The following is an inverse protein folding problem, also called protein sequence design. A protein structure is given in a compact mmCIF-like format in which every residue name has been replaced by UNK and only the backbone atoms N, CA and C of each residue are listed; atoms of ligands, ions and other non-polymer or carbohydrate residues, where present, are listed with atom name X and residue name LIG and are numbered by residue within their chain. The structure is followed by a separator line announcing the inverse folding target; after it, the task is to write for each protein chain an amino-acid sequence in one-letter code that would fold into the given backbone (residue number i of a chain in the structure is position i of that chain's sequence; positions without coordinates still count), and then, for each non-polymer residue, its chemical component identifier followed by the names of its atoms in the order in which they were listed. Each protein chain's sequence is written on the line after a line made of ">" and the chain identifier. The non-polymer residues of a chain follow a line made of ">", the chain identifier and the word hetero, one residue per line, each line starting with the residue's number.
data_IF_293040595029
#
_entry.id   IF_293040595029
#
_cell.length_a   1.000
_cell.length_b   1.000
_cell.length_c   1.000
_cell.angle_alpha   90.00
_cell.angle_beta   90.00
_cell.angle_gamma   90.00
#
_symmetry.space_group_name_H-M   'P 1'
#
loop_
_entity.id
_entity.type
_entity.pdbx_description
1 polymer ?
#
# COMPACT_ATOMS: atom_id res chain seq x y z
N UNK A 1 5.53 8.94 -43.23
CA UNK A 1 6.52 8.59 -42.23
C UNK A 1 5.51 9.11 -41.05
N UNK A 2 4.80 8.98 -40.19
CA UNK A 2 4.56 10.12 -39.33
C UNK A 2 5.67 10.43 -38.21
N UNK A 3 6.44 11.61 -38.19
CA UNK A 3 6.92 12.10 -37.04
C UNK A 3 6.14 12.16 -35.96
N UNK A 4 5.34 11.42 -34.74
CA UNK A 4 5.09 11.51 -33.67
C UNK A 4 6.07 12.57 -33.08
N UNK A 5 5.09 14.22 -32.97
CA UNK A 5 5.96 14.59 -31.49
C UNK A 5 6.25 13.99 -30.44
N UNK A 6 7.31 13.61 -30.18
CA UNK A 6 7.79 12.85 -28.98
C UNK A 6 7.88 13.85 -27.96
N UNK A 7 7.21 13.73 -26.69
CA UNK A 7 6.71 14.41 -25.82
C UNK A 7 7.97 14.29 -25.04
N UNK A 8 8.35 15.48 -23.95
CA UNK A 8 9.35 14.82 -22.74
C UNK A 8 8.49 13.85 -21.52
N UNK A 9 9.01 13.07 -21.41
CA UNK A 9 7.90 11.95 -20.24
C UNK A 9 8.25 12.70 -18.99
N UNK A 10 9.00 12.84 -18.17
CA UNK A 10 9.57 13.74 -17.16
C UNK A 10 8.46 15.36 -17.44
N UNK A 11 7.55 15.48 -16.51
CA UNK A 11 6.92 16.70 -16.55
C UNK A 11 6.57 17.37 -15.48
N UNK A 12 7.61 17.86 -15.11
CA UNK A 12 7.96 18.48 -13.37
C UNK A 12 7.97 17.29 -12.73
N UNK A 13 7.09 17.92 -10.94
CA UNK A 13 7.20 17.11 -9.89
C UNK A 13 6.28 15.94 -9.70
N UNK A 14 5.91 14.89 -9.42
CA UNK A 14 5.24 13.72 -9.95
C UNK A 14 5.52 12.50 -9.33
N UNK A 15 4.57 11.89 -9.54
CA UNK A 15 4.69 9.95 -9.48
C UNK A 15 4.52 9.39 -10.86
N UNK A 16 5.94 8.66 -10.65
CA UNK A 16 6.82 8.05 -12.36
C UNK A 16 6.66 6.44 -11.87
N UNK A 17 6.60 5.64 -12.83
CA UNK A 17 7.55 4.61 -13.25
C UNK A 17 8.76 4.87 -13.33
N UNK A 18 10.12 3.69 -13.66
CA UNK A 18 11.23 3.88 -14.51
C UNK A 18 11.78 2.61 -14.76
N UNK A 19 11.69 2.62 -16.38
CA UNK A 19 11.87 1.29 -17.24
C UNK A 19 12.93 1.57 -17.36
N UNK A 20 13.61 0.04 -17.77
CA UNK A 20 14.77 0.05 -18.71
C UNK A 20 14.40 0.32 -20.23
N UNK A 21 15.51 1.12 -21.14
CA UNK A 21 14.54 1.24 -22.65
C UNK A 21 15.19 -0.61 -23.38
N UNK A 22 16.82 -0.64 -22.94
CA UNK A 22 17.04 -2.01 -23.26
C UNK A 22 16.05 -3.33 -22.46
N UNK A 23 16.40 -3.67 -21.64
CA UNK A 23 15.88 -5.11 -20.75
C UNK A 23 14.29 -4.86 -20.30
N UNK A 24 13.45 -3.94 -20.76
CA UNK A 24 11.62 -3.20 -20.77
C UNK A 24 12.00 -3.77 -18.94
N UNK A 25 12.92 -3.88 -18.08
CA UNK A 25 12.39 -3.88 -16.72
C UNK A 25 12.04 -2.82 -16.51
N UNK A 26 11.19 -3.07 -14.64
CA UNK A 26 10.59 -1.86 -14.40
C UNK A 26 11.75 -1.83 -13.08
N UNK A 27 11.97 -0.85 -12.44
CA UNK A 27 12.60 -0.52 -11.07
C UNK A 27 11.84 -0.88 -10.24
N UNK A 28 12.44 -1.15 -9.32
CA UNK A 28 11.42 -1.40 -7.73
C UNK A 28 12.48 -1.34 -6.62
N UNK A 29 11.93 -0.43 -5.63
CA UNK A 29 12.79 -0.31 -4.33
C UNK A 29 12.41 -1.66 -3.33
N UNK A 30 13.71 -2.02 -3.34
CA UNK A 30 12.86 -3.83 -2.98
C UNK A 30 13.94 -3.46 -1.39
N UNK A 31 14.91 -2.83 -1.05
CA UNK A 31 15.59 -2.68 0.40
C UNK A 31 15.45 -1.57 0.76
N UNK A 32 15.66 -1.10 2.18
CA UNK A 32 16.53 -0.07 2.31
C UNK A 32 18.02 0.11 2.80
N UNK A 33 18.14 -0.79 2.77
CA UNK A 33 19.52 -0.84 2.82
C UNK A 33 20.46 -0.63 1.72
N UNK A 34 21.22 0.85 1.50
CA UNK A 34 22.09 1.31 0.60
C UNK A 34 22.88 1.20 1.20
N UNK A 35 24.40 0.96 0.93
CA UNK A 35 25.67 1.45 1.40
C UNK A 35 26.08 2.53 0.60
N UNK A 36 25.37 3.26 -0.49
CA UNK A 36 25.69 4.17 -1.33
C UNK A 36 26.85 3.84 -2.47
N UNK A 37 27.80 5.13 -2.97
CA UNK A 37 28.84 4.74 -3.31
C UNK A 37 29.52 4.42 -2.37
N UNK A 38 30.56 3.23 -2.82
CA UNK A 38 31.37 2.41 -1.28
C UNK A 38 32.74 3.38 -2.09
N UNK A 39 33.26 4.15 -1.39
CA UNK A 39 35.00 4.72 -1.47
C UNK A 39 36.10 4.00 -2.13
N UNK A 40 35.90 2.71 -1.83
CA UNK A 40 37.14 1.41 -2.10
C UNK A 40 36.47 1.16 -3.30
N UNK A 41 35.66 0.54 -3.76
CA UNK A 41 35.33 -0.18 -4.71
C UNK A 41 34.54 0.27 -6.37
N UNK A 42 34.44 1.42 -6.18
CA UNK A 42 33.99 2.40 -7.25
C UNK A 42 32.58 1.73 -7.39
N UNK A 43 31.83 1.04 -6.92
CA UNK A 43 30.57 0.75 -6.70
C UNK A 43 29.74 1.14 -6.25
N UNK A 44 28.46 1.77 -6.70
CA UNK A 44 27.09 2.00 -5.69
C UNK A 44 26.35 0.82 -5.76
N UNK A 45 26.11 0.98 -4.26
CA UNK A 45 25.42 -0.84 -4.25
C UNK A 45 23.66 0.05 -3.83
N UNK A 46 23.70 0.04 -5.11
CA UNK A 46 22.28 -0.19 -6.18
C UNK A 46 21.46 -1.31 -5.68
N UNK A 47 22.03 -2.18 -4.87
CA UNK A 47 21.08 -3.50 -5.06
C UNK A 47 20.13 -3.18 -4.64
N UNK A 48 19.80 -3.03 -3.53
CA UNK A 48 18.36 -2.22 -3.07
C UNK A 48 17.51 -1.83 -3.74
N UNK A 49 17.55 -1.40 -5.17
CA UNK A 49 16.95 -1.02 -6.41
C UNK A 49 16.71 -2.39 -7.42
N UNK A 50 15.65 -3.26 -7.44
CA UNK A 50 15.75 -4.85 -8.32
C UNK A 50 15.02 -4.23 -9.30
N UNK A 51 15.03 -4.89 -10.43
CA UNK A 51 14.44 -4.48 -11.41
C UNK A 51 13.38 -6.03 -12.03
N UNK A 52 12.31 -5.60 -12.59
CA UNK A 52 11.15 -6.21 -12.57
C UNK A 52 10.47 -6.60 -13.85
N UNK A 53 10.68 -7.56 -15.06
CA UNK A 53 9.95 -7.51 -16.39
C UNK A 53 8.15 -7.61 -16.08
N UNK A 54 8.10 -8.55 -16.03
CA UNK A 54 6.76 -9.19 -15.76
C UNK A 54 5.76 -8.17 -15.26
N UNK A 55 4.57 -7.12 -15.94
CA UNK A 55 3.44 -6.61 -15.42
C UNK A 55 2.70 -6.63 -14.05
N UNK A 56 2.71 -8.27 -13.82
CA UNK A 56 2.06 -9.02 -12.87
C UNK A 56 3.06 -8.56 -11.17
N UNK A 57 3.96 -7.95 -11.59
CA UNK A 57 4.86 -7.96 -10.49
C UNK A 57 5.45 -6.60 -9.90
N UNK A 58 4.28 -5.90 -10.89
CA UNK A 58 4.62 -4.34 -10.64
C UNK A 58 3.28 -3.66 -10.86
N UNK A 59 1.96 -4.01 -10.91
CA UNK A 59 1.28 -3.45 -10.97
C UNK A 59 0.15 -3.00 -9.73
N UNK A 60 0.48 -3.65 -8.77
CA UNK A 60 0.28 -3.64 -7.32
C UNK A 60 1.15 -3.46 -6.25
N UNK A 61 3.17 -3.28 -7.01
CA UNK A 61 3.74 -2.96 -6.18
C UNK A 61 3.83 -1.45 -6.01
N UNK A 62 4.11 -0.82 -4.85
CA UNK A 62 4.58 0.55 -4.55
C UNK A 62 5.76 0.77 -4.49
N UNK A 63 6.42 -0.32 -4.81
CA UNK A 63 8.10 -0.30 -4.19
C UNK A 63 8.73 0.29 -5.78
N UNK A 64 7.70 0.08 -7.06
CA UNK A 64 8.28 0.38 -8.50
C UNK A 64 7.29 2.18 -8.32
N UNK A 65 6.83 2.68 -7.86
CA UNK A 65 6.27 3.75 -7.81
C UNK A 65 7.57 4.79 -7.08
N UNK A 66 8.17 5.88 -7.77
CA UNK A 66 9.03 6.87 -7.60
C UNK A 66 8.17 8.31 -8.12
N UNK A 67 8.40 8.93 -6.82
CA UNK A 67 8.15 10.60 -6.07
C UNK A 67 9.40 10.92 -7.00
N UNK A 68 9.28 11.57 -7.82
CA UNK A 68 10.83 12.16 -8.30
C UNK A 68 10.40 13.94 -8.70
N UNK A 69 11.81 14.66 -7.57
CA UNK A 69 11.12 16.44 -7.15
C UNK A 69 12.44 16.61 -7.98
N UNK A 70 12.14 17.98 -9.10
CA UNK A 70 13.37 19.00 -9.52
C UNK A 70 13.98 19.37 -7.76
N UNK A 71 15.63 19.82 -7.97
CA UNK A 71 15.87 20.38 -7.04
C UNK A 71 16.58 21.54 -7.86
N UNK A 72 17.27 21.28 -8.69
CA UNK A 72 18.43 22.62 -9.47
C UNK A 72 18.92 21.81 -10.78
N UNK A 73 19.26 22.66 -11.99
CA UNK A 73 20.19 22.30 -12.88
C UNK A 73 19.29 20.33 -13.75
N UNK A 74 20.16 19.86 -13.05
CA UNK A 74 19.82 18.16 -13.17
C UNK A 74 19.91 17.40 -12.26
N UNK A 75 19.48 18.03 -11.24
CA UNK A 75 19.71 17.03 -9.54
C UNK A 75 17.83 17.20 -9.16
N UNK A 76 17.76 15.68 -8.91
CA UNK A 76 16.49 15.34 -8.34
C UNK A 76 16.61 15.21 -7.07
N UNK A 77 15.36 14.61 -6.48
CA UNK A 77 15.22 14.19 -5.12
C UNK A 77 14.52 12.84 -5.79
N UNK A 78 14.32 11.72 -5.56
CA UNK A 78 14.02 10.80 -5.48
C UNK A 78 13.28 9.83 -4.56
N UNK A 79 11.89 9.62 -4.23
CA UNK A 79 11.53 9.48 -3.24
C UNK A 79 10.66 7.69 -3.65
N UNK A 80 10.95 6.63 -2.46
CA UNK A 80 10.27 5.63 -2.94
C UNK A 80 9.60 4.98 -1.66
N UNK A 81 8.45 4.25 -1.43
CA UNK A 81 8.08 3.75 -0.05
C UNK A 81 8.39 4.72 1.07
N UNK A 82 8.40 5.85 0.99
CA UNK A 82 8.74 6.78 2.11
C UNK A 82 10.06 7.05 2.54
N UNK A 83 11.10 6.71 1.91
CA UNK A 83 12.59 6.91 1.69
C UNK A 83 12.73 7.83 0.81
N UNK A 84 13.68 8.94 1.29
CA UNK A 84 13.90 10.32 0.94
C UNK A 84 15.29 9.58 -0.13
N UNK A 85 15.74 9.46 -0.88
CA UNK A 85 17.18 9.05 -1.64
C UNK A 85 18.04 10.45 -0.67
N UNK A 86 17.93 11.63 -0.83
CA UNK A 86 18.66 12.70 -0.34
C UNK A 86 19.16 12.18 1.26
N UNK A 87 17.94 11.76 1.87
CA UNK A 87 18.38 11.53 3.30
C UNK A 87 18.89 10.40 3.62
N UNK A 88 18.77 9.51 2.89
CA UNK A 88 19.61 8.26 3.04
C UNK A 88 21.04 8.46 2.48
N UNK A 89 20.93 8.86 1.43
CA UNK A 89 22.69 8.87 1.18
C UNK A 89 22.91 9.65 1.30
N UNK A 90 22.36 10.89 1.26
CA UNK A 90 23.14 12.81 1.08
C UNK A 90 23.55 13.56 0.15
N UNK A 91 23.11 12.96 -1.28
CA UNK A 91 23.36 13.80 -2.61
C UNK A 91 21.88 13.44 -3.02
N UNK A 92 21.85 14.46 -4.27
CA UNK A 92 21.08 14.17 -5.21
C UNK A 92 21.45 13.09 -6.71
N UNK A 93 20.35 12.32 -6.93
CA UNK A 93 20.11 12.08 -8.42
C UNK A 93 20.87 12.75 -9.35
N UNK A 94 21.27 12.71 -10.37
CA UNK A 94 21.08 13.68 -11.47
C UNK A 94 21.01 13.03 -12.55
N UNK A 95 19.63 13.68 -13.26
CA UNK A 95 18.87 12.96 -14.30
C UNK A 95 19.13 13.89 -15.81
N UNK A 96 20.05 13.40 -17.07
CA UNK A 96 20.63 13.55 -17.77
C UNK A 96 19.09 13.20 -19.32
N UNK A 97 18.80 14.08 -19.90
CA UNK A 97 17.74 14.09 -20.79
C UNK A 97 18.34 13.51 -21.82
N UNK A 98 18.32 12.07 -22.64
CA UNK A 98 18.59 12.04 -24.08
C UNK A 98 17.62 11.22 -25.03
N UNK A 99 17.55 11.75 -26.46
CA UNK A 99 16.76 10.98 -27.37
C UNK A 99 15.35 12.46 -27.33
N UNK A 100 15.62 13.53 -26.86
CA UNK A 100 14.67 14.03 -27.14
C UNK A 100 13.49 13.96 -26.20
N UNK A 101 13.97 13.96 -24.56
CA UNK A 101 13.39 13.47 -23.68
C UNK A 101 12.17 11.67 -23.44
N UNK A 102 12.48 11.21 -24.77
CA UNK A 102 12.51 9.60 -24.47
C UNK A 102 13.25 8.36 -23.85
N UNK A 103 14.24 9.22 -23.39
CA UNK A 103 15.09 8.48 -22.35
C UNK A 103 15.64 9.32 -21.67
N UNK A 104 16.36 8.23 -20.57
CA UNK A 104 16.98 9.26 -19.45
C UNK A 104 18.04 8.58 -18.80
N UNK A 105 19.55 9.36 -18.58
CA UNK A 105 20.41 8.20 -18.02
C UNK A 105 20.34 9.64 -16.39
N UNK A 106 20.13 8.35 -16.03
CA UNK A 106 20.78 8.37 -13.91
C UNK A 106 21.78 8.35 -13.81
N UNK A 107 22.50 9.21 -12.86
CA UNK A 107 23.84 9.43 -12.79
C UNK A 107 24.49 10.23 -11.27
N UNK A 108 25.62 9.71 -10.99
CA UNK A 108 25.78 10.12 -9.50
C UNK A 108 27.59 10.39 -9.63
N UNK A 109 28.11 11.09 -8.56
CA UNK A 109 29.42 11.36 -9.19
C UNK A 109 29.95 11.02 -7.73
N UNK A 110 31.03 10.20 -7.74
CA UNK A 110 32.06 9.50 -6.49
C UNK A 110 33.11 9.92 -6.96
N UNK A 111 33.65 10.41 -5.76
CA UNK A 111 35.16 10.87 -6.18
C UNK A 111 35.35 11.84 -7.52
N UNK A 112 34.57 12.85 -8.01
CA UNK A 112 34.70 13.45 -9.19
C UNK A 112 34.70 12.26 -10.42
N UNK A 113 34.31 11.28 -10.23
CA UNK A 113 34.11 9.88 -11.30
C UNK A 113 32.16 10.20 -11.62
N UNK A 114 32.20 10.43 -13.44
CA UNK A 114 30.47 10.24 -12.92
C UNK A 114 29.93 8.76 -12.92
N UNK A 115 29.39 7.51 -12.25
CA UNK A 115 28.71 6.27 -12.31
C UNK A 115 27.37 6.83 -12.80
N UNK A 116 26.91 5.86 -13.72
CA UNK A 116 25.64 5.75 -14.29
C UNK A 116 25.04 4.68 -13.70
N UNK A 117 24.38 4.65 -13.43
CA UNK A 117 22.97 3.70 -13.21
C UNK A 117 22.49 3.07 -14.27
N UNK A 118 22.46 1.75 -14.19
CA UNK A 118 22.31 0.72 -15.11
C UNK A 118 21.41 -0.64 -15.06
N UNK A 119 21.15 -1.27 -16.01
CA UNK A 119 20.18 -2.26 -15.28
C UNK A 119 21.30 -3.66 -15.45
N UNK A 120 21.61 -4.54 -14.46
CA UNK A 120 21.84 -6.26 -14.57
C UNK A 120 21.74 -6.70 -15.47
N UNK A 121 22.58 -7.31 -16.69
CA UNK A 121 22.10 -7.91 -17.86
C UNK A 121 23.33 -8.67 -18.26
N UNK A 122 24.07 -8.76 -17.94
CA UNK A 122 25.26 -9.36 -18.46
C UNK A 122 25.65 -10.71 -17.77
N UNK A 123 25.22 -11.00 -16.37
CA UNK A 123 24.90 -11.98 -15.95
C UNK A 123 23.97 -12.68 -15.95
N UNK A 124 22.51 -11.51 -16.09
CA UNK A 124 20.85 -12.08 -15.68
C UNK A 124 20.48 -11.93 -17.88
N UNK A 125 21.53 -12.07 -18.59
CA UNK A 125 20.65 -11.96 -20.14
C UNK A 125 19.57 -12.46 -20.36
N UNK A 126 18.78 -11.48 -20.55
CA UNK A 126 17.55 -12.51 -21.22
C UNK A 126 16.47 -12.94 -19.58
N UNK A 127 16.69 -12.69 -18.74
CA UNK A 127 16.15 -12.88 -16.82
C UNK A 127 15.35 -12.02 -17.25
N UNK A 128 13.72 -12.30 -16.36
CA UNK A 128 12.83 -11.39 -16.30
C UNK A 128 13.40 -10.60 -15.08
N UNK A 129 14.20 -10.72 -14.05
CA UNK A 129 14.25 -10.08 -12.98
C UNK A 129 15.58 -9.75 -12.49
N UNK A 130 16.03 -8.52 -12.22
CA UNK A 130 17.81 -8.41 -11.87
C UNK A 130 17.56 -7.39 -10.82
N UNK A 131 18.71 -6.43 -10.91
CA UNK A 131 19.17 -5.52 -10.23
C UNK A 131 19.97 -4.32 -10.68
N UNK A 132 19.91 -2.91 -10.12
CA UNK A 132 20.90 -1.35 -10.42
C UNK A 132 21.86 -1.81 -10.13
N UNK A 133 22.83 -1.63 -11.06
CA UNK A 133 24.16 -1.15 -11.08
C UNK A 133 24.63 -0.36 -11.59
N UNK A 134 26.28 0.01 -11.41
CA UNK A 134 27.06 1.12 -12.16
C UNK A 134 27.93 1.00 -13.17
N UNK A 135 27.78 -0.46 -13.87
CA UNK A 135 28.79 -1.47 -14.58
C UNK A 135 27.42 -2.13 -15.82
N UNK A 136 27.48 -0.94 -17.14
CA UNK A 136 26.72 -1.74 -18.29
C UNK A 136 26.44 -0.44 -18.95
N UNK A 137 26.89 -0.75 -20.59
CA UNK A 137 27.04 0.86 -21.23
C UNK A 137 25.88 0.87 -21.81
N UNK A 138 25.02 -0.33 -22.25
CA UNK A 138 23.97 -0.56 -23.32
C UNK A 138 23.02 -0.84 -22.10
N UNK A 139 22.24 -0.54 -20.97
CA UNK A 139 21.72 -0.56 -19.92
C UNK A 139 21.60 0.55 -19.26
N UNK A 140 22.01 1.84 -19.86
CA UNK A 140 21.87 3.10 -18.80
C UNK A 140 20.87 3.69 -19.60
N UNK A 141 19.88 3.54 -20.15
CA UNK A 141 18.67 4.49 -20.99
C UNK A 141 17.76 3.91 -19.72
N UNK A 142 16.94 4.68 -19.46
CA UNK A 142 15.78 4.92 -18.73
C UNK A 142 14.68 5.38 -19.21
N UNK A 143 13.24 5.03 -19.38
CA UNK A 143 12.08 5.75 -19.64
C UNK A 143 11.50 6.41 -17.85
N UNK A 144 11.31 7.36 -18.19
CA UNK A 144 10.28 7.93 -16.65
C UNK A 144 8.94 8.44 -17.09
N UNK A 145 7.91 7.00 -16.79
CA UNK A 145 6.97 6.72 -16.86
C UNK A 145 5.97 7.46 -16.41
N UNK A 146 5.05 8.40 -16.40
CA UNK A 146 4.32 9.30 -15.83
C UNK A 146 3.38 8.68 -15.44
N UNK A 147 2.56 8.25 -13.54
CA UNK A 147 1.66 7.63 -13.38
C UNK A 147 0.49 8.06 -14.26
N UNK A 148 -0.37 6.97 -15.07
CA UNK A 148 -1.57 7.50 -15.15
C UNK A 148 -2.45 6.33 -14.99
N UNK A 149 -3.76 6.86 -14.12
CA UNK A 149 -4.86 5.67 -13.41
C UNK A 149 -5.87 5.94 -14.77
N UNK A 150 -5.81 6.05 -15.88
CA UNK A 150 -6.74 5.92 -17.33
C UNK A 150 -5.84 5.29 -18.42
N UNK A 151 -4.42 5.10 -18.11
CA UNK A 151 -3.53 4.62 -18.78
C UNK A 151 -2.95 3.10 -18.50
N UNK A 152 -2.34 2.75 -19.23
CA UNK A 152 -1.46 1.39 -18.77
C UNK A 152 -0.57 1.50 -17.74
N UNK A 153 -0.36 2.52 -17.43
CA UNK A 153 0.62 2.70 -16.03
C UNK A 153 -0.09 3.14 -14.76
N UNK A 154 -0.94 2.54 -14.47
CA UNK A 154 -1.69 2.54 -13.42
C UNK A 154 -0.66 1.92 -11.90
N UNK A 155 -1.14 2.24 -10.53
CA UNK A 155 -1.41 1.16 -9.10
C UNK A 155 -2.56 1.17 -9.40
N UNK A 156 -2.88 -0.58 -8.73
CA UNK A 156 -3.54 -1.06 -8.48
C UNK A 156 -3.92 -1.89 -7.18
N UNK A 157 -4.52 -2.63 -6.72
CA UNK A 157 -4.36 -3.83 -5.41
C UNK A 157 -5.34 -4.72 -6.34
N UNK A 158 -3.98 -5.97 -6.42
CA UNK A 158 -4.00 -6.92 -6.45
C UNK A 158 -4.71 -8.05 -5.05
N UNK A 159 -6.12 -8.29 -5.42
CA UNK A 159 -6.49 -9.27 -4.26
C UNK A 159 -5.85 -10.44 -3.95
N UNK A 160 -5.89 -11.25 -2.78
CA UNK A 160 -5.45 -11.95 -2.42
C UNK A 160 -6.06 -13.23 -2.22
N UNK A 161 -6.73 -12.59 -1.76
CA UNK A 161 -8.56 -14.06 -1.63
C UNK A 161 -9.58 -13.78 -1.89
N UNK A 162 -10.35 -14.49 -2.13
CA UNK A 162 -12.17 -14.40 -1.86
C UNK A 162 -13.00 -15.01 -1.37
N UNK A 163 -13.30 -14.55 -0.85
CA UNK A 163 -14.16 -15.06 0.44
C UNK A 163 -15.48 -15.91 -0.22
N UNK A 164 -16.62 -15.95 0.72
CA UNK A 164 -17.26 -16.42 -0.23
C UNK A 164 -18.83 -16.11 -0.14
N UNK A 165 -18.66 -14.58 0.64
CA UNK A 165 -19.69 -13.39 0.39
C UNK A 165 -19.25 -12.66 -0.51
N UNK A 166 -18.82 -13.37 -1.81
CA UNK A 166 -18.51 -12.93 -3.31
C UNK A 166 -17.38 -11.91 -3.74
N UNK A 167 -16.84 -11.34 -2.53
CA UNK A 167 -15.86 -9.88 -1.98
C UNK A 167 -14.42 -10.68 -2.18
N UNK A 168 -13.17 -9.84 -2.60
CA UNK A 168 -12.16 -9.78 -2.61
C UNK A 168 -11.11 -9.32 -1.84
N UNK A 169 -10.29 -9.49 -0.90
CA UNK A 169 -9.55 -8.99 -0.15
C UNK A 169 -8.29 -9.04 -0.31
N UNK A 170 -7.33 -8.22 0.05
CA UNK A 170 -5.66 -7.89 0.57
C UNK A 170 -5.29 -7.25 1.97
N UNK A 171 -4.15 -7.47 2.18
CA UNK A 171 -3.33 -6.77 3.10
C UNK A 171 -2.52 -5.76 2.12
N UNK A 172 -2.58 -4.51 2.47
CA UNK A 172 -1.72 -3.45 1.81
C UNK A 172 -1.08 -2.76 2.67
N UNK A 173 0.17 -2.14 2.28
CA UNK A 173 1.09 -1.37 2.61
C UNK A 173 1.25 -0.66 1.88
N UNK A 174 1.97 0.23 1.60
CA UNK A 174 1.99 1.58 1.20
C UNK A 174 3.22 2.61 1.80
N UNK A 175 4.86 3.42 1.39
CA UNK A 175 5.25 3.95 2.30
C UNK A 175 4.77 5.77 1.94
N UNK A 176 4.28 5.96 1.04
CA UNK A 176 3.28 7.06 0.67
C UNK A 176 1.88 7.31 0.94
N UNK A 177 1.24 8.26 1.25
CA UNK A 177 0.19 8.38 1.45
C UNK A 177 -0.71 8.26 -0.10
N UNK A 178 -2.13 7.48 -0.22
CA UNK A 178 -2.83 7.68 -1.22
C UNK A 178 -4.32 7.54 -0.95
N UNK A 179 -5.46 8.17 -1.55
CA UNK A 179 -6.34 7.45 -1.82
C UNK A 179 -7.14 6.16 -2.72
N UNK A 180 -8.31 5.25 -2.14
CA UNK A 180 -8.84 4.67 -3.14
C UNK A 180 -9.15 5.30 -4.15
N UNK A 181 -9.48 5.05 -5.52
CA UNK A 181 -9.73 5.59 -6.66
C UNK A 181 -10.90 4.70 -7.01
N UNK A 182 -11.26 3.78 -6.91
CA UNK A 182 -11.99 2.61 -7.63
C UNK A 182 -13.47 2.62 -6.84
N UNK A 183 -14.37 2.64 -7.22
CA UNK A 183 -15.77 2.73 -6.92
C UNK A 183 -15.79 1.22 -6.33
N UNK A 184 -16.25 1.52 -4.83
CA UNK A 184 -16.89 0.09 -4.06
C UNK A 184 -15.12 -0.70 -3.10
N UNK A 185 -14.38 0.11 -3.59
CA UNK A 185 -12.92 -0.26 -2.58
C UNK A 185 -13.35 0.44 -1.15
N UNK A 186 -13.00 -0.63 -0.23
CA UNK A 186 -12.61 0.01 1.58
C UNK A 186 -11.70 -0.19 2.45
N UNK A 187 -10.99 0.54 2.66
CA UNK A 187 -10.12 0.25 3.83
C UNK A 187 -10.27 0.23 5.33
N UNK A 188 -9.41 -1.04 5.96
CA UNK A 188 -9.60 -1.17 7.15
C UNK A 188 -9.08 -1.50 8.51
N UNK A 189 -8.65 -0.40 9.50
CA UNK A 189 -7.72 -1.21 10.21
C UNK A 189 -8.04 -2.36 11.17
N UNK A 190 -7.66 -3.07 11.89
CA UNK A 190 -7.28 -4.19 13.02
C UNK A 190 -7.44 -3.47 14.44
N UNK A 191 -8.45 -3.51 14.97
CA UNK A 191 -8.90 -2.38 16.17
C UNK A 191 -8.32 -2.91 17.34
N UNK A 192 -9.20 -4.14 17.48
CA UNK A 192 -8.57 -5.23 18.66
C UNK A 192 -8.17 -6.64 17.92
N UNK A 193 -8.58 -7.89 18.97
CA UNK A 193 -8.58 -8.78 19.12
C UNK A 193 -8.90 -9.56 19.95
N UNK A 194 -10.05 -10.28 20.12
CA UNK A 194 -10.57 -11.38 21.18
C UNK A 194 -10.20 -12.66 21.18
N UNK A 195 -9.09 -13.04 21.99
CA UNK A 195 -8.78 -14.49 21.60
C UNK A 195 -9.75 -15.69 22.22
N UNK A 196 -10.49 -15.06 23.30
CA UNK A 196 -11.90 -16.10 23.42
C UNK A 196 -13.13 -16.11 22.68
N UNK A 197 -13.31 -15.62 21.72
CA UNK A 197 -14.25 -15.42 20.67
C UNK A 197 -13.46 -16.19 19.27
N UNK A 198 -12.04 -15.90 19.51
CA UNK A 198 -11.54 -16.47 18.14
C UNK A 198 -11.98 -15.24 17.04
N UNK A 199 -11.87 -13.72 17.48
CA UNK A 199 -12.25 -12.42 16.75
C UNK A 199 -11.54 -11.49 16.96
N UNK A 200 -11.26 -10.85 15.54
CA UNK A 200 -10.66 -9.74 15.07
C UNK A 200 -11.47 -9.05 14.77
N UNK A 201 -11.16 -7.40 15.42
CA UNK A 201 -12.42 -6.62 14.93
C UNK A 201 -12.08 -5.54 13.25
N UNK A 202 -12.32 -5.28 12.81
CA UNK A 202 -12.09 -4.41 12.11
C UNK A 202 -12.59 -2.96 11.64
N UNK A 203 -12.09 -1.46 11.26
CA UNK A 203 -13.30 -0.74 11.25
C UNK A 203 -12.35 0.19 10.09
N UNK A 204 -13.47 0.67 9.17
CA UNK A 204 -13.54 1.55 8.73
C UNK A 204 -12.55 2.81 8.67
N UNK A 205 -11.80 2.85 7.50
CA UNK A 205 -11.11 4.21 7.38
C UNK A 205 -11.73 5.00 6.30
N UNK A 206 -12.08 6.14 6.40
CA UNK A 206 -12.64 7.28 5.12
C UNK A 206 -11.88 8.34 4.85
N UNK A 207 -11.58 8.65 3.45
CA UNK A 207 -10.95 9.56 3.18
C UNK A 207 -9.55 8.96 2.62
N UNK A 208 -8.44 9.56 2.57
CA UNK A 208 -6.88 9.14 2.22
C UNK A 208 -6.17 8.68 3.80
N UNK A 209 -5.60 8.12 3.29
CA UNK A 209 -4.78 6.59 3.76
C UNK A 209 -3.25 7.31 4.24
N UNK A 210 -3.23 7.68 5.50
CA UNK A 210 -1.89 7.82 5.73
C UNK A 210 -0.76 7.04 5.12
N UNK A 211 0.45 7.51 4.38
CA UNK A 211 1.94 6.42 4.33
C UNK A 211 2.08 5.74 5.37
N UNK A 212 2.61 4.63 5.40
CA UNK A 212 3.02 3.63 6.53
C UNK A 212 2.39 3.19 7.57
N UNK A 213 0.80 3.27 6.57
CA UNK A 213 -0.24 2.49 7.71
C UNK A 213 -0.94 1.26 6.49
N UNK A 214 -0.16 0.31 7.40
CA UNK A 214 -1.15 -1.35 6.75
C UNK A 214 -2.35 -1.37 6.97
N UNK A 215 -3.42 -1.43 6.29
CA UNK A 215 -4.49 -1.54 6.09
C UNK A 215 -5.12 -3.21 5.33
N UNK A 216 -6.33 -4.06 5.86
CA UNK A 216 -6.72 -4.47 5.14
C UNK A 216 -7.67 -3.87 4.00
N UNK A 217 -7.90 -4.25 2.71
CA UNK A 217 -8.49 -3.64 1.56
C UNK A 217 -9.83 -4.71 0.98
N UNK A 218 -11.28 -3.94 0.76
CA UNK A 218 -11.96 -5.12 0.30
C UNK A 218 -12.05 -4.46 -0.84
N UNK A 219 -11.34 -5.08 -2.04
CA UNK A 219 -11.35 -4.87 -3.45
C UNK A 219 -12.78 -4.79 -4.29
N UNK A 220 -12.82 -4.12 -5.60
CA UNK A 220 -14.34 -4.07 -6.17
C UNK A 220 -13.92 -5.24 -7.18
N UNK A 221 -12.82 -5.87 -7.44
CA UNK A 221 -12.91 -7.06 -8.65
C UNK A 221 -11.51 -7.46 -8.13
N UNK A 222 -11.46 -8.81 -9.28
CA UNK A 222 -10.55 -9.78 -9.23
C UNK A 222 -8.89 -9.50 -9.62
N UNK A 223 -9.36 -7.80 -10.36
CA UNK A 223 -7.92 -7.40 -10.72
C UNK A 223 -7.70 -6.11 -10.63
N UNK A 224 -6.32 -6.13 -10.50
CA UNK A 224 -5.87 -4.60 -10.02
C UNK A 224 -6.14 -3.14 -10.56
N UNK A 225 -6.50 -3.34 -11.73
CA UNK A 225 -6.62 -2.38 -12.98
C UNK A 225 -8.12 -2.11 -12.46
N UNK A 226 -8.81 -2.76 -12.02
CA UNK A 226 -10.54 -2.23 -11.36
C UNK A 226 -9.91 -1.76 -9.65
N UNK A 227 -9.46 -2.16 -9.16
CA UNK A 227 -8.71 -1.66 -7.85
C UNK A 227 -7.88 -0.80 -7.41
N UNK A 228 -7.67 0.54 -8.36
CA UNK A 228 -7.19 1.72 -8.38
C UNK A 228 -6.61 2.66 -7.31
N UNK A 229 -5.76 2.58 -6.78
CA UNK A 229 -5.51 4.08 -5.66
C UNK A 229 -4.94 4.77 -6.94
N UNK A 230 -4.94 6.17 -6.03
CA UNK A 230 -4.15 7.63 -6.24
C UNK A 230 -2.80 7.66 -5.17
N UNK A 231 -1.48 7.55 -5.53
CA UNK A 231 -0.48 8.24 -4.33
C UNK A 231 -1.07 9.66 -4.47
N UNK A 232 -0.36 9.74 -3.02
CA UNK A 232 -0.21 11.53 -2.83
C UNK A 232 1.12 11.62 -2.00
N UNK A 233 1.10 12.98 -2.01
CA UNK A 233 2.54 13.58 -1.64
C UNK A 233 2.47 13.83 -0.19
N UNK A 234 1.45 14.31 -0.03
CA UNK A 234 1.08 14.21 2.09
C UNK A 234 -0.35 14.63 2.18
N UNK A 235 -0.87 14.00 3.30
CA UNK A 235 -1.96 13.64 3.70
C UNK A 235 -1.88 14.42 4.92
N UNK A 236 -3.49 14.98 5.22
CA UNK A 236 -3.42 15.64 6.25
C UNK A 236 -4.57 14.90 7.35
N UNK A 237 -4.65 14.07 7.16
CA UNK A 237 -5.83 12.85 7.55
C UNK A 237 -4.96 11.89 8.94
N UNK A 238 -5.54 12.15 9.94
CA UNK A 238 -4.73 11.22 11.13
C UNK A 238 -5.77 9.99 11.14
N UNK A 239 -5.82 9.04 11.22
CA UNK A 239 -6.13 7.57 11.68
C UNK A 239 -6.35 7.39 12.96
N UNK A 240 -7.75 7.55 13.39
CA UNK A 240 -7.95 8.05 15.27
C UNK A 240 -8.19 6.51 15.34
N UNK A 241 -8.09 5.35 14.18
CA UNK A 241 -8.49 4.41 14.97
C UNK A 241 -7.23 3.95 15.40
N UNK A 242 -7.62 2.82 16.50
CA UNK A 242 -6.22 2.16 16.71
C UNK A 242 -6.22 0.64 15.46
N UNK A 243 -4.90 0.53 15.30
CA UNK A 243 -4.40 -0.40 13.84
C UNK A 243 -3.31 -1.63 14.87
N UNK A 244 -3.76 -2.73 14.95
CA UNK A 244 -3.09 -4.03 15.14
C UNK A 244 -2.48 -4.46 13.87
N UNK A 245 -2.56 -4.02 12.63
CA UNK A 245 -1.61 -4.60 11.91
C UNK A 245 -0.29 -4.22 12.09
N UNK A 246 0.91 -4.98 11.38
CA UNK A 246 2.01 -4.30 11.58
C UNK A 246 2.50 -4.71 10.11
N UNK A 247 2.73 -3.99 9.35
CA UNK A 247 3.37 -3.49 8.43
C UNK A 247 4.43 -4.23 7.37
N UNK A 248 4.72 -5.16 6.23
CA UNK A 248 6.05 -5.22 5.97
C UNK A 248 6.47 -4.53 4.61
N UNK A 249 7.35 -3.72 4.30
CA UNK A 249 7.76 -2.82 3.40
C UNK A 249 8.69 -4.18 2.41
N UNK A 250 9.36 -4.72 2.43
CA UNK A 250 10.07 -5.74 1.44
C UNK A 250 10.68 -7.36 2.26
N UNK A 251 10.50 -8.13 1.23
CA UNK A 251 11.05 -9.07 1.28
C UNK A 251 11.70 -9.52 -0.09
N UNK A 252 12.93 -9.88 -0.51
CA UNK A 252 14.07 -9.91 -1.28
C UNK A 252 14.83 -10.62 -0.93
N UNK A 253 15.35 -11.83 -1.68
CA UNK A 253 16.55 -12.83 -1.39
C UNK A 253 17.35 -12.54 -2.85
N UNK A 254 18.53 -11.97 -3.07
CA UNK A 254 19.66 -11.70 -3.74
C UNK A 254 20.66 -12.17 -3.56
N UNK A 255 21.13 -13.35 -4.28
CA UNK A 255 22.64 -13.52 -3.98
C UNK A 255 23.14 -12.75 -4.97
N UNK A 256 23.23 -12.29 -5.94
CA UNK A 256 23.82 -11.57 -6.72
C UNK A 256 24.64 -10.13 -6.44
N UNK A 257 23.03 -9.41 -5.65
CA UNK A 257 23.19 -8.45 -5.18
C UNK A 257 23.45 -8.08 -3.67
N UNK A 258 23.79 -9.22 -3.12
CA UNK A 258 23.81 -9.55 -1.53
C UNK A 258 22.73 -8.97 -0.55
N UNK A 259 21.44 -8.98 -1.44
CA UNK A 259 20.64 -8.22 -0.43
C UNK A 259 19.84 -9.17 0.35
N UNK A 260 19.62 -9.17 1.04
CA UNK A 260 18.41 -10.07 2.07
C UNK A 260 17.95 -9.54 2.96
N UNK A 261 16.49 -9.35 2.58
CA UNK A 261 15.91 -8.52 3.69
C UNK A 261 14.46 -9.01 3.42
N UNK A 262 13.46 -9.53 4.96
CA UNK A 262 12.80 -10.17 5.09
C UNK A 262 12.09 -10.44 6.19
N UNK A 263 11.28 -10.68 6.55
CA UNK A 263 10.17 -10.69 7.46
C UNK A 263 9.82 -12.69 7.80
N UNK A 264 10.01 -13.31 8.56
CA UNK A 264 10.28 -14.74 8.32
C UNK A 264 8.54 -15.01 9.15
N UNK A 265 7.69 -15.64 8.24
CA UNK A 265 6.19 -16.32 8.72
C UNK A 265 6.85 -17.24 9.76
N UNK A 266 6.16 -17.07 10.89
CA UNK A 266 5.35 -17.47 12.56
C UNK A 266 4.16 -17.83 12.74
N UNK A 267 3.61 -19.01 12.58
CA UNK A 267 2.34 -19.77 13.15
C UNK A 267 2.07 -19.13 14.42
N UNK A 268 3.77 -19.21 15.47
CA UNK A 268 3.17 -18.40 16.70
C UNK A 268 3.11 -17.02 16.81
N UNK A 269 3.18 -16.35 16.06
CA UNK A 269 3.57 -15.14 16.67
C UNK A 269 2.59 -14.38 15.90
N UNK A 270 1.93 -14.70 14.46
CA UNK A 270 1.31 -14.08 13.64
C UNK A 270 0.05 -14.54 13.17
N UNK A 271 -0.83 -13.87 12.94
CA UNK A 271 -1.67 -14.17 12.13
C UNK A 271 -1.74 -14.05 10.40
N UNK A 272 -2.13 -14.06 9.00
CA UNK A 272 -1.97 -13.54 7.94
C UNK A 272 -3.36 -13.88 7.27
N UNK A 273 -3.83 -12.92 6.28
CA UNK A 273 -4.87 -13.08 5.63
C UNK A 273 -5.57 -14.39 4.93
N UNK A 274 -6.36 -14.72 5.08
CA UNK A 274 -6.67 -16.12 4.50
C UNK A 274 -8.11 -16.22 4.41
N UNK A 275 -8.87 -17.34 3.89
CA UNK A 275 -9.67 -18.06 4.19
C UNK A 275 -10.17 -19.45 5.45
N UNK A 276 -11.24 -19.31 5.79
CA UNK A 276 -11.42 -20.62 6.41
C UNK A 276 -11.84 -21.75 5.20
N UNK A 277 -11.68 -22.78 6.12
CA UNK A 277 -12.59 -24.03 5.66
C UNK A 277 -13.87 -23.86 4.68
N UNK A 278 -15.16 -22.98 5.15
CA UNK A 278 -16.01 -22.42 4.79
C UNK A 278 -15.85 -21.62 3.79
N UNK A 279 -14.79 -20.97 3.77
CA UNK A 279 -14.42 -20.04 2.63
C UNK A 279 -14.60 -18.43 3.31
N UNK A 280 -14.66 -18.57 4.97
CA UNK A 280 -15.05 -17.20 5.12
C UNK A 280 -13.83 -16.21 5.52
N UNK A 281 -14.02 -15.04 5.98
CA UNK A 281 -12.67 -14.19 5.45
C UNK A 281 -12.17 -14.48 6.88
N UNK A 282 -10.97 -14.49 7.22
CA UNK A 282 -10.12 -14.93 8.57
C UNK A 282 -8.74 -14.47 8.11
N UNK A 283 -7.85 -14.01 9.43
CA UNK A 283 -6.72 -13.88 10.07
C UNK A 283 -6.43 -15.34 10.59
N UNK A 284 -5.57 -16.30 9.47
CA UNK A 284 -4.98 -17.32 9.82
C UNK A 284 -3.58 -17.57 10.07
N UNK A 285 -3.16 -18.97 10.80
CA UNK A 285 -1.75 -19.55 10.89
C UNK A 285 -1.25 -20.01 9.36
N UNK A 286 -1.93 -20.11 8.28
CA UNK A 286 -1.48 -20.66 6.92
C UNK A 286 -0.75 -20.12 6.54
N UNK A 287 0.72 -20.46 5.72
CA UNK A 287 1.01 -19.93 5.06
C UNK A 287 1.53 -20.17 3.59
N UNK A 288 -0.07 -20.91 2.97
CA UNK A 288 -0.65 -20.71 2.04
C UNK A 288 0.44 -19.25 1.10
N UNK A 289 0.02 -18.02 1.11
CA UNK A 289 0.07 -17.19 0.29
C UNK A 289 1.18 -16.28 1.27
N UNK A 290 2.04 -16.80 1.62
CA UNK A 290 3.51 -16.27 1.86
C UNK A 290 4.28 -16.49 0.81
N UNK A 291 5.53 -15.64 0.71
CA UNK A 291 6.47 -15.07 0.11
C UNK A 291 7.63 -16.44 0.21
N UNK A 292 8.32 -17.20 -0.77
CA UNK A 292 9.25 -17.78 -0.99
C UNK A 292 10.68 -16.89 -0.93
N UNK A 293 11.63 -17.15 0.09
CA UNK A 293 12.47 -16.14 -0.47
C UNK A 293 13.75 -17.54 -0.61
N UNK A 294 14.79 -17.30 -1.36
CA UNK A 294 15.74 -17.92 -1.45
C UNK A 294 17.30 -17.27 -1.75
N UNK A 295 18.17 -17.68 -1.32
CA UNK A 295 19.45 -16.70 -0.73
C UNK A 295 20.64 -18.00 -0.82
N UNK A 296 21.79 -17.22 -1.62
CA UNK A 296 23.31 -18.44 -1.56
C UNK A 296 23.59 -17.23 -1.47
N UNK A 297 24.47 -17.59 -0.08
CA UNK A 297 25.52 -17.14 0.66
C UNK A 297 27.19 -16.81 0.33
N UNK A 298 27.35 -17.81 -0.30
CA UNK A 298 29.06 -18.35 -1.30
C UNK A 298 29.04 -19.73 -0.66
N UNK A 299 28.02 -20.21 0.44
CA UNK A 299 28.67 -21.92 0.60
C UNK A 299 26.98 -22.19 0.51
N UNK A 300 26.14 -21.82 1.04
CA UNK A 300 24.55 -22.52 1.37
C UNK A 300 23.66 -21.56 1.01
N UNK A 301 22.46 -22.41 0.11
CA UNK A 301 21.28 -22.22 -0.24
C UNK A 301 20.24 -22.20 0.82
N UNK A 302 19.74 -21.11 1.59
CA UNK A 302 18.78 -20.88 2.24
C UNK A 302 17.82 -20.58 1.89
N UNK A 303 16.58 -21.20 2.67
CA UNK A 303 14.96 -21.20 2.35
C UNK A 303 14.12 -20.58 3.19
N UNK A 304 13.56 -19.49 3.62
CA UNK A 304 12.71 -19.21 3.97
C UNK A 304 11.07 -18.43 3.51
N UNK A 305 10.15 -18.98 4.40
CA UNK A 305 9.24 -18.63 3.78
C UNK A 305 8.42 -17.22 4.66
N UNK A 306 8.42 -15.82 3.82
CA UNK A 306 8.35 -15.09 4.39
C UNK A 306 6.96 -13.91 4.16
N UNK A 307 6.15 -13.03 5.11
CA UNK A 307 5.34 -12.18 4.94
C UNK A 307 6.01 -11.43 3.46
N UNK A 308 5.08 -11.49 2.39
CA UNK A 308 5.14 -10.51 1.09
C UNK A 308 5.39 -9.51 1.63
N UNK A 309 6.65 -8.62 0.04
CA UNK A 309 6.16 -7.44 0.61
C UNK A 309 5.26 -6.40 0.16
N UNK A 310 5.09 -4.81 0.64
CA UNK A 310 3.70 -4.11 0.79
C UNK A 310 2.53 -4.94 1.58
N UNK A 311 2.49 -6.12 2.02
CA UNK A 311 1.87 -6.63 2.51
C UNK A 311 1.00 -6.22 4.22
N UNK A 312 0.35 -6.73 5.17
CA UNK A 312 0.92 -6.78 6.85
C UNK A 312 0.39 -8.24 7.15
N UNK A 313 0.97 -8.30 8.26
CA UNK A 313 0.51 -9.59 9.06
C UNK A 313 0.01 -8.94 10.38
N UNK A 314 -1.13 -9.73 11.14
CA UNK A 314 -1.57 -9.42 12.75
C UNK A 314 -0.47 -9.89 13.35
N UNK A 315 0.31 -9.18 14.89
CA UNK A 315 1.55 -9.83 15.51
C UNK A 315 -0.01 -10.52 17.04
N UNK A 316 0.08 -11.67 16.87
CA UNK A 316 -0.16 -12.21 17.84
C UNK A 316 0.56 -13.27 19.18
N UNK A 317 0.04 -13.93 19.95
CA UNK A 317 0.79 -14.53 21.02
C UNK A 317 0.60 -16.05 20.61
N UNK A 318 1.37 -17.34 21.28
CA UNK A 318 0.68 -18.41 20.47
C UNK A 318 -0.17 -19.02 21.18
N UNK A 319 -1.06 -18.88 22.41
CA UNK A 319 -2.06 -18.93 23.31
C UNK A 319 -3.45 -18.13 22.13
N UNK A 320 -3.24 -17.54 20.79
CA UNK A 320 -4.25 -16.95 20.13
C UNK A 320 -4.72 -18.22 19.19
N UNK A 321 -6.08 -18.00 19.29
CA UNK A 321 -6.84 -18.72 18.23
C UNK A 321 -6.07 -19.04 17.16
N UNK A 322 -5.88 -20.16 16.06
CA UNK A 322 -5.34 -20.65 14.75
C UNK A 322 -5.83 -19.92 14.03
N UNK A 323 -7.67 -19.29 13.91
CA UNK A 323 -7.97 -18.70 13.21
C UNK A 323 -8.82 -17.36 13.65
N UNK A 324 -8.39 -16.24 13.50
CA UNK A 324 -9.50 -15.08 13.54
C UNK A 324 -10.62 -14.64 12.78
N UNK A 325 -11.74 -14.89 13.03
CA UNK A 325 -13.06 -14.33 12.23
C UNK A 325 -13.22 -12.95 12.48
N UNK A 326 -13.22 -12.30 11.17
CA UNK A 326 -13.24 -10.45 11.31
C UNK A 326 -14.78 -9.87 11.31
N UNK A 327 -14.89 -9.40 12.36
CA UNK A 327 -16.17 -9.04 12.65
C UNK A 327 -15.85 -7.53 13.04
N UNK A 328 -17.18 -6.91 12.72
CA UNK A 328 -17.37 -5.30 12.28
C UNK A 328 -17.31 -4.28 13.34
N UNK A 329 -16.58 -3.45 13.48
CA UNK A 329 -16.43 -2.11 14.94
C UNK A 329 -17.99 -2.09 14.78
N UNK A 330 -18.70 -2.65 15.81
CA UNK A 330 -19.95 -2.53 15.99
C UNK A 330 -19.91 -1.38 17.42
N UNK A 331 -20.19 -0.10 17.05
CA UNK A 331 -20.64 1.24 18.00
C UNK A 331 -21.71 1.24 18.39
N UNK A 332 -22.41 -0.16 18.70
CA UNK A 332 -23.53 0.05 19.57
C UNK A 332 -24.76 0.86 18.66
N UNK A 333 -24.68 1.56 17.98
CA UNK A 333 -25.78 2.83 17.32
C UNK A 333 -25.71 2.52 16.40
N UNK A 334 -26.88 2.39 15.99
CA UNK A 334 -27.21 2.18 14.52
C UNK A 334 -27.87 3.67 14.05
N UNK A 335 -27.72 4.29 13.17
CA UNK A 335 -28.23 5.40 12.25
C UNK A 335 -30.02 5.03 12.26
N UNK A 336 -31.00 5.85 13.48
CA UNK A 336 -32.24 6.01 12.84
C UNK A 336 -32.77 6.26 11.60
N UNK A 337 -33.25 5.56 10.99
CA UNK A 337 -33.90 5.76 9.64
C UNK A 337 -35.11 6.47 10.35
N UNK A 338 -34.99 7.68 9.71
CA UNK A 338 -36.49 8.66 9.74
C UNK A 338 -37.41 8.67 8.79
N UNK A 339 -38.41 7.85 9.35
CA UNK A 339 -39.62 7.75 8.23
C UNK A 339 -40.58 8.85 8.63
N UNK A 340 -40.53 10.15 7.64
CA UNK A 340 -40.69 11.05 7.45
C UNK A 340 -42.73 10.97 7.30
N UNK A 341 -43.19 10.27 8.31
CA UNK A 341 -44.85 10.56 8.11
C UNK A 341 -45.26 11.37 9.41
N UNK A 342 -45.90 12.52 9.26
CA UNK A 342 -46.36 13.24 9.89
C UNK A 342 -47.83 12.94 10.87
N UNK A 343 -48.31 12.07 10.29
CA UNK A 343 -49.63 11.60 10.63
C UNK A 343 -49.61 10.03 11.61
N UNK A 344 -48.39 9.46 12.29
CA UNK A 344 -48.17 8.65 12.83
C UNK A 344 -48.23 8.67 14.42
N UNK A 345 -49.44 8.40 15.38
CA UNK A 345 -48.75 8.20 16.68
C UNK A 345 -48.23 7.56 17.04
N UNK A 346 -47.21 8.49 18.36
CA UNK A 346 -46.12 7.92 18.75
C UNK A 346 -46.18 8.43 19.92
N UNK A 347 -45.08 7.22 21.16
CA UNK A 347 -44.99 7.76 22.33
C UNK A 347 -44.10 8.86 22.75
N UNK A 348 -44.37 9.74 23.65
CA UNK A 348 -43.55 10.95 24.02
C UNK A 348 -42.80 10.13 25.22
N UNK A 349 -41.31 10.36 25.61
CA UNK A 349 -40.30 10.37 26.49
C UNK A 349 -39.53 11.36 27.03
N UNK A 350 -39.01 11.90 28.24
CA UNK A 350 -38.73 12.79 28.58
C UNK A 350 -36.96 13.07 28.04
N UNK A 351 -36.27 13.13 27.88
CA UNK A 351 -35.07 13.69 27.77
C UNK A 351 -33.83 12.14 28.53
N UNK A 352 -34.43 11.35 29.80
CA UNK A 352 -34.23 10.59 30.38
C UNK A 352 -34.84 8.97 30.13
N UNK A 353 -35.48 8.87 28.96
CA UNK A 353 -36.32 7.62 28.43
C UNK A 353 -37.23 7.45 29.48
N UNK A 354 -37.93 8.73 30.05
CA UNK A 354 -39.14 8.00 30.59
C UNK A 354 -40.38 8.86 29.91
N UNK A 355 -41.33 7.18 29.88
CA UNK A 355 -42.39 7.67 29.31
C UNK A 355 -43.38 8.45 29.54
N UNK A 356 -43.80 9.54 29.09
CA UNK A 356 -44.66 10.39 29.67
C UNK A 356 -46.20 10.65 28.96
N UNK A 357 -46.46 10.34 27.77
CA UNK A 357 -47.51 10.26 27.18
C UNK A 357 -47.39 8.76 25.93
N UNK A 358 -48.15 7.78 25.46
CA UNK A 358 -49.16 6.59 24.66
C UNK A 358 -49.43 7.32 24.01
N UNK A 359 -49.14 7.28 22.44
CA UNK A 359 -49.80 7.41 20.76
C UNK A 359 -50.42 8.67 21.37
N UNK A 360 -49.18 9.66 21.77
CA UNK A 360 -49.33 11.17 21.13
C UNK A 360 -49.69 11.19 19.57
N UNK A 361 -50.23 12.69 19.41
CA UNK A 361 -50.53 13.30 18.06
C UNK A 361 -49.69 14.28 18.06
N UNK A 362 -49.68 14.92 19.06
CA UNK A 362 -49.21 16.54 19.54
C UNK A 362 -48.13 16.44 20.86
N UNK A 363 -47.12 17.19 21.37
CA UNK A 363 -46.50 17.59 22.37
C UNK A 363 -47.65 18.53 23.39
N UNK A 364 -48.88 19.11 22.88
CA UNK A 364 -49.66 19.84 23.37
C UNK A 364 -50.21 19.58 25.01
N UNK A 365 -50.32 20.77 25.53
CA UNK A 365 -50.65 20.21 27.00
C UNK A 365 -49.26 19.59 27.96
N UNK A 366 -48.31 19.26 27.88
CA UNK A 366 -47.13 18.83 28.33
C UNK A 366 -46.72 20.22 29.21
N UNK A 367 -46.38 19.84 30.32
CA UNK A 367 -45.24 20.90 30.74
C UNK A 367 -44.22 21.68 30.28
N UNK A 368 -43.37 22.65 30.88
CA UNK A 368 -42.07 22.97 29.82
C UNK A 368 -41.24 22.00 30.15
N UNK A 369 -40.44 21.67 29.21
CA UNK A 369 -39.48 20.72 28.99
C UNK A 369 -38.47 20.55 28.12
N UNK A 370 -38.10 19.44 27.81
CA UNK A 370 -37.60 18.69 26.30
C UNK A 370 -38.14 17.49 27.03
N UNK A 371 -38.53 17.11 25.43
CA UNK A 371 -39.33 15.82 25.32
C UNK A 371 -38.35 15.12 23.94
N UNK A 372 -38.52 13.87 24.02
CA UNK A 372 -38.12 12.85 22.90
C UNK A 372 -39.62 12.05 22.26
N UNK A 373 -40.11 13.23 21.23
CA UNK A 373 -41.48 12.56 19.98
C UNK A 373 -41.11 12.34 18.94
N UNK A 374 -41.64 11.22 18.36
CA UNK A 374 -41.39 11.10 16.79
C UNK A 374 -39.66 10.87 16.38
N UNK A 375 -38.95 10.54 17.51
CA UNK A 375 -37.88 10.37 17.53
C UNK A 375 -36.70 11.59 17.09
N UNK A 376 -37.48 12.96 17.68
CA UNK A 376 -37.18 14.16 17.64
C UNK A 376 -37.28 14.88 18.82
N UNK A 377 -36.35 15.95 19.02
CA UNK A 377 -36.62 16.36 20.40
C UNK A 377 -37.06 17.56 20.24
N UNK A 378 -38.21 17.89 20.84
CA UNK A 378 -39.40 18.74 20.98
C UNK A 378 -39.25 19.51 22.31
N UNK A 379 -39.37 20.56 21.82
CA UNK A 379 -39.03 22.11 23.17
C UNK A 379 -40.09 22.56 23.82
N UNK A 380 -41.07 22.14 24.64
CA UNK A 380 -42.28 22.98 25.13
C UNK A 380 -42.00 23.54 25.57
N UNK A 381 -42.41 25.31 25.62
CA UNK A 381 -41.84 26.34 26.37
C UNK A 381 -43.08 27.06 26.35
#
# INVERSE_FOLDING_TARGET
>A
MHVGTMHAQLKGDGFYRIQNVKTGRYMTLADRHSRGANAHTTTVDAGALATRKEWSDIESDPGSIFYIKKVNGSEYNIISQGIDMYQHIKYYVRIDTNNNGASYKFWETDKGTRLYLSDENVSNEGADNSYVKTRGEDTRQWKIIPLNNSGSNYIGVTPLVKANNGKYYATYLTGFPYKLQSSGMKAFTISSINNEKGEATYQEITGEIPGKTPVLIECSSDKAKDNLITPLVSTSNSIKATNRLEGVFFCLGDWLSQHLIYTEFNANTMRVLGINESGELVFNNSNKYMSPVEFYDGDRDYYYIAIPHNTAYLPVTATTPSELKLVDYNTGITPIVIESDANISNDIYTINGIKVRENATSVEGLPEGIYIFKNKKYVVK
#
